data_IF_963207172358
#
_entry.id   IF_963207172358
#
_cell.length_a   1.000
_cell.length_b   1.000
_cell.length_c   1.000
_cell.angle_alpha   90.00
_cell.angle_beta   90.00
_cell.angle_gamma   90.00
#
_symmetry.space_group_name_H-M   'P 1'
#
loop_
_entity.id
_entity.type
_entity.pdbx_description
1 polymer ?
#
# COMPACT_ATOMS: atom_id res chain seq x y z
N UNK A 1 -20.14 -15.46 10.62
CA UNK A 1 -19.82 -14.50 9.93
C UNK A 1 -18.20 -13.80 9.57
N UNK A 2 -18.57 -13.78 7.60
CA UNK A 2 -17.34 -13.73 7.91
C UNK A 2 -16.80 -12.24 7.86
N UNK A 3 -15.51 -12.18 8.56
CA UNK A 3 -15.24 -10.46 8.39
C UNK A 3 -14.71 -9.69 7.45
N UNK A 4 -15.03 -10.04 6.18
CA UNK A 4 -14.86 -9.54 4.84
C UNK A 4 -16.60 -8.93 4.10
N UNK A 5 -17.59 -9.48 5.01
CA UNK A 5 -18.43 -9.18 5.11
C UNK A 5 -18.96 -7.76 5.71
N UNK A 6 -18.40 -7.56 7.16
CA UNK A 6 -18.71 -7.53 8.17
C UNK A 6 -18.55 -5.40 7.93
N UNK A 7 -19.45 -4.87 8.40
CA UNK A 7 -19.65 -3.42 8.41
C UNK A 7 -19.80 -2.50 9.93
N UNK A 8 -18.57 -3.70 10.90
CA UNK A 8 -17.99 -2.76 12.35
C UNK A 8 -18.26 -1.45 11.96
N UNK A 9 -18.52 -0.70 13.13
CA UNK A 9 -18.06 0.76 13.40
C UNK A 9 -16.07 0.93 13.50
N UNK A 10 -15.43 1.71 12.53
CA UNK A 10 -14.11 1.25 12.48
C UNK A 10 -13.46 2.49 13.68
N UNK A 11 -14.35 3.20 14.49
CA UNK A 11 -13.95 4.54 15.62
C UNK A 11 -13.95 3.77 16.49
N UNK A 12 -15.17 2.61 16.80
CA UNK A 12 -15.41 1.60 18.04
C UNK A 12 -14.03 0.18 17.80
N UNK A 13 -13.53 -0.12 16.60
CA UNK A 13 -12.62 -1.06 16.45
C UNK A 13 -11.34 -0.52 16.79
N UNK A 14 -11.13 0.89 16.63
CA UNK A 14 -9.56 1.50 16.70
C UNK A 14 -9.56 1.24 17.91
N UNK A 15 -10.50 2.24 18.97
CA UNK A 15 -10.15 2.40 19.87
C UNK A 15 -10.42 1.28 21.29
N UNK A 16 -11.40 -0.15 20.90
CA UNK A 16 -11.66 -0.92 21.77
C UNK A 16 -10.99 -1.91 21.63
N UNK A 17 -10.48 -2.04 20.38
CA UNK A 17 -9.61 -3.89 20.48
C UNK A 17 -8.23 -3.02 20.35
N UNK A 18 -7.61 -3.86 21.73
CA UNK A 18 -5.77 -3.97 21.85
C UNK A 18 -5.24 -4.48 20.53
N UNK A 19 -4.05 -4.10 20.76
CA UNK A 19 -2.68 -4.38 19.57
C UNK A 19 -2.82 -6.37 19.51
N UNK A 20 -2.95 -6.81 20.30
CA UNK A 20 -3.20 -8.45 19.87
C UNK A 20 -4.15 -8.48 18.94
N UNK A 21 -5.35 -8.24 19.39
CA UNK A 21 -7.07 -8.83 19.22
C UNK A 21 -6.84 -7.63 16.85
N UNK A 22 -6.01 -6.40 17.26
CA UNK A 22 -6.07 -6.09 15.54
C UNK A 22 -4.99 -6.71 14.81
N UNK A 23 -4.18 -7.19 15.51
CA UNK A 23 -3.39 -8.20 14.77
C UNK A 23 -4.09 -10.09 14.60
N UNK A 24 -4.66 -10.41 14.98
CA UNK A 24 -5.27 -11.53 14.80
C UNK A 24 -6.54 -11.05 14.08
N UNK A 25 -7.09 -10.00 14.08
CA UNK A 25 -8.43 -9.77 13.39
C UNK A 25 -7.45 -9.38 11.62
N UNK A 26 -6.17 -8.91 11.26
CA UNK A 26 -5.73 -8.76 10.37
C UNK A 26 -5.16 -10.38 9.78
N UNK A 27 -4.94 -11.23 10.19
CA UNK A 27 -4.28 -12.34 10.22
C UNK A 27 -5.87 -12.99 9.87
N UNK A 28 -6.95 -12.83 10.68
CA UNK A 28 -8.32 -13.50 10.01
C UNK A 28 -8.72 -13.05 9.00
N UNK A 29 -8.56 -11.90 8.84
CA UNK A 29 -8.93 -10.80 7.06
C UNK A 29 -8.13 -11.40 6.07
N UNK A 30 -6.85 -11.52 6.52
CA UNK A 30 -6.38 -11.97 5.18
C UNK A 30 -6.38 -13.77 4.97
N UNK A 31 -6.43 -14.39 5.89
CA UNK A 31 -6.62 -15.58 6.03
C UNK A 31 -8.16 -15.99 4.76
N UNK A 32 -8.88 -14.90 5.22
CA UNK A 32 -10.45 -15.22 4.51
C UNK A 32 -10.40 -14.96 3.39
N UNK A 33 -9.81 -14.25 2.67
CA UNK A 33 -9.46 -13.40 1.85
C UNK A 33 -8.97 -14.31 0.87
N UNK A 34 -7.55 -14.69 1.22
CA UNK A 34 -6.92 -16.35 0.04
C UNK A 34 -7.45 -17.10 0.38
N UNK A 35 -8.45 -17.57 1.75
CA UNK A 35 -9.28 -19.04 1.45
C UNK A 35 -10.27 -18.32 0.07
N UNK A 36 -10.83 -17.18 -0.13
CA UNK A 36 -11.51 -16.70 -1.15
C UNK A 36 -11.11 -16.38 -2.53
N UNK A 37 -10.01 -16.26 -2.84
CA UNK A 37 -9.39 -15.69 -3.79
C UNK A 37 -8.61 -16.29 -4.34
N UNK A 38 -7.72 -17.06 -3.39
CA UNK A 38 -6.31 -18.07 -3.75
C UNK A 38 -5.24 -17.10 -4.32
N UNK A 39 -4.54 -17.66 -5.79
CA UNK A 39 -3.40 -16.81 -6.36
C UNK A 39 -3.77 -15.53 -6.60
N UNK A 40 -5.33 -14.88 -6.97
CA UNK A 40 -6.03 -13.84 -7.19
C UNK A 40 -5.57 -13.12 -5.87
N UNK A 41 -5.22 -12.85 -4.80
CA UNK A 41 -4.76 -12.37 -3.32
C UNK A 41 -3.21 -11.86 -3.69
N UNK A 42 -3.24 -10.16 -3.90
CA UNK A 42 -1.97 -9.88 -4.25
C UNK A 42 -1.65 -8.84 -3.38
N UNK A 43 -0.36 -9.09 -2.74
CA UNK A 43 0.13 -7.65 -1.92
C UNK A 43 0.83 -6.46 -2.21
N UNK A 44 -0.04 -5.33 -2.27
CA UNK A 44 1.03 -4.11 -2.72
C UNK A 44 1.76 -3.84 -1.68
N UNK A 45 3.22 -3.55 -2.04
CA UNK A 45 4.16 -3.39 -0.75
C UNK A 45 5.04 -2.19 -1.30
N UNK A 46 4.66 -1.01 -1.06
CA UNK A 46 4.93 0.20 -0.76
C UNK A 46 6.56 0.46 -0.50
N UNK A 47 7.25 -0.51 0.38
CA UNK A 47 8.14 -0.41 1.15
C UNK A 47 8.12 0.12 2.20
N UNK A 48 7.15 1.14 2.63
CA UNK A 48 6.52 1.77 3.88
C UNK A 48 6.34 0.77 4.88
N UNK A 49 6.47 1.29 6.18
CA UNK A 49 6.55 0.59 7.46
C UNK A 49 4.84 0.10 7.30
N UNK A 50 3.78 0.50 7.17
CA UNK A 50 2.25 0.07 6.83
C UNK A 50 2.53 -1.26 5.60
N UNK A 51 3.35 -1.33 4.51
CA UNK A 51 3.03 -1.78 3.38
C UNK A 51 4.11 -3.30 4.02
N UNK A 52 5.39 -2.94 4.66
CA UNK A 52 6.17 -3.86 4.91
C UNK A 52 5.25 -4.98 6.08
N UNK A 53 4.51 -4.24 7.00
CA UNK A 53 3.51 -4.86 7.96
C UNK A 53 2.48 -6.17 7.66
N UNK A 54 1.81 -5.51 6.72
CA UNK A 54 0.73 -6.15 5.89
C UNK A 54 1.95 -7.01 4.85
N UNK A 55 2.29 -6.67 4.50
CA UNK A 55 3.85 -7.96 3.36
C UNK A 55 4.14 -9.13 4.78
N UNK A 56 4.80 -9.15 5.91
CA UNK A 56 5.07 -10.02 6.86
C UNK A 56 3.41 -11.01 7.42
N UNK A 57 2.54 -10.01 7.47
CA UNK A 57 1.45 -10.56 8.20
C UNK A 57 0.67 -11.62 6.81
N UNK A 58 0.94 -11.25 5.45
CA UNK A 58 0.32 -11.75 4.65
C UNK A 58 1.16 -13.24 4.65
N UNK A 59 2.56 -13.24 4.79
CA UNK A 59 3.82 -13.79 4.33
C UNK A 59 3.44 -15.11 6.38
N UNK A 60 3.08 -14.90 6.85
CA UNK A 60 3.17 -15.67 8.12
C UNK A 60 1.25 -16.34 7.30
N UNK A 61 0.57 -15.78 6.92
CA UNK A 61 -0.83 -17.02 6.55
C UNK A 61 -0.53 -17.82 5.37
N UNK A 62 0.84 -17.60 4.32
CA UNK A 62 0.71 -18.16 3.40
C UNK A 62 2.10 -17.95 2.74
N UNK A 63 3.23 -18.30 2.95
CA UNK A 63 4.40 -18.49 1.90
C UNK A 63 4.28 -18.08 0.31
N UNK A 64 2.71 -18.58 0.06
CA UNK A 64 2.54 -18.53 -1.52
C UNK A 64 1.73 -17.48 -1.95
N UNK A 65 1.59 -16.68 -1.21
CA UNK A 65 0.86 -14.91 -0.86
C UNK A 65 1.61 -13.95 -2.23
N UNK A 66 1.48 -13.92 -2.86
CA UNK A 66 2.77 -12.95 -3.84
C UNK A 66 2.60 -11.53 -3.45
N UNK A 67 3.32 -10.70 -4.38
CA UNK A 67 3.20 -9.28 -4.45
C UNK A 67 3.84 -8.71 -5.09
N UNK A 68 3.84 -7.39 -5.20
CA UNK A 68 4.20 -6.71 -6.06
C UNK A 68 4.51 -4.99 -5.49
N UNK A 69 5.65 -4.78 -6.01
CA UNK A 69 6.35 -3.43 -5.70
C UNK A 69 5.92 -2.57 -6.87
N UNK A 70 5.56 -1.26 -7.21
CA UNK A 70 5.82 -0.01 -7.98
C UNK A 70 6.96 0.62 -7.02
N UNK A 71 7.97 0.96 -8.81
CA UNK A 71 9.02 1.61 -8.35
C UNK A 71 8.87 2.78 -9.48
N UNK A 72 9.77 3.75 -8.90
CA UNK A 72 10.19 5.00 -9.70
C UNK A 72 11.38 5.14 -10.01
N UNK A 73 11.64 6.25 -10.96
CA UNK A 73 13.08 6.61 -10.91
C UNK A 73 13.43 8.00 -9.98
N UNK A 74 12.24 8.06 -9.36
CA UNK A 74 12.48 9.40 -8.55
C UNK A 74 12.58 8.81 -7.19
N UNK A 75 12.64 7.08 -6.72
CA UNK A 75 12.66 6.50 -5.31
C UNK A 75 14.41 6.64 -5.09
N UNK A 76 14.78 7.39 -3.96
CA UNK A 76 15.88 7.28 -2.97
C UNK A 76 16.75 6.10 -2.77
N UNK A 77 17.87 6.43 -3.17
CA UNK A 77 18.90 5.33 -3.51
C UNK A 77 18.40 4.06 -2.13
N UNK A 78 18.28 4.42 -1.12
CA UNK A 78 18.46 3.56 0.06
C UNK A 78 17.11 2.56 -0.02
N UNK A 79 15.64 3.60 -0.64
CA UNK A 79 14.33 2.57 -0.74
C UNK A 79 15.04 1.86 -2.21
N UNK A 80 15.55 2.06 -2.99
CA UNK A 80 16.35 0.85 -4.29
C UNK A 80 16.99 -0.21 -3.45
N UNK A 81 17.40 0.16 -2.93
CA UNK A 81 18.49 -0.80 -2.18
C UNK A 81 17.70 -1.72 -1.14
N UNK A 82 16.96 -1.08 -0.45
CA UNK A 82 15.86 -2.23 0.45
C UNK A 82 15.24 -3.02 0.08
N UNK A 83 14.47 -2.04 -1.51
CA UNK A 83 13.68 -3.03 -2.34
C UNK A 83 14.14 -4.09 -2.85
N UNK A 84 15.63 -3.86 -3.11
CA UNK A 84 16.44 -5.42 -3.82
C UNK A 84 17.02 -6.41 -2.59
N UNK A 85 16.95 -5.64 -1.28
CA UNK A 85 17.20 -6.47 -0.58
C UNK A 85 15.73 -7.55 -0.40
N UNK A 86 14.69 -6.54 -0.25
CA UNK A 86 13.11 -7.45 -0.25
C UNK A 86 12.78 -8.70 -1.49
N UNK A 87 13.47 -8.12 -2.36
CA UNK A 87 12.90 -9.03 -4.02
C UNK A 87 13.69 -9.93 -3.53
N UNK A 88 14.88 -10.25 -3.31
CA UNK A 88 15.99 -11.29 -3.15
C UNK A 88 15.43 -12.29 -2.00
N UNK A 89 14.94 -11.54 -0.98
CA UNK A 89 14.58 -12.98 0.20
C UNK A 89 13.32 -13.45 -0.59
N UNK A 90 12.72 -12.52 -1.16
CA UNK A 90 10.93 -13.12 -0.82
C UNK A 90 10.83 -13.21 -2.57
N UNK A 91 11.14 -14.01 -3.53
CA UNK A 91 10.96 -14.32 -4.84
C UNK A 91 9.51 -14.41 -5.70
N UNK A 92 8.70 -13.99 -4.51
CA UNK A 92 6.86 -13.83 -4.67
C UNK A 92 6.75 -12.53 -4.94
N UNK A 93 7.49 -11.57 -4.71
CA UNK A 93 7.32 -10.21 -4.97
C UNK A 93 8.14 -9.77 -6.08
N UNK A 94 6.84 -8.96 -7.49
CA UNK A 94 7.78 -8.92 -8.25
C UNK A 94 7.52 -7.04 -8.55
N UNK A 95 8.36 -6.74 -9.45
CA UNK A 95 8.84 -5.47 -9.55
C UNK A 95 8.15 -4.59 -10.93
N UNK A 96 7.16 -3.50 -10.53
CA UNK A 96 7.16 -3.15 -11.88
C UNK A 96 7.44 -1.52 -11.73
N UNK A 97 7.65 -0.88 -12.68
CA UNK A 97 8.24 0.36 -13.22
C UNK A 97 7.87 0.59 -14.46
N UNK A 98 7.56 2.07 -14.92
CA UNK A 98 7.36 2.90 -15.98
C UNK A 98 8.56 3.54 -16.14
N UNK A 99 9.41 3.36 -17.18
CA UNK A 99 10.56 4.26 -17.73
C UNK A 99 10.12 5.37 -19.22
N UNK A 100 8.84 5.30 -19.29
CA UNK A 100 8.40 6.27 -20.38
C UNK A 100 9.36 7.65 -20.19
N UNK A 101 9.97 8.25 -20.45
CA UNK A 101 9.77 9.98 -20.74
C UNK A 101 9.45 10.54 -20.47
N UNK A 102 9.63 11.48 -19.51
CA UNK A 102 8.43 12.29 -18.79
C UNK A 102 9.00 13.84 -18.86
N UNK A 103 8.34 14.77 -19.26
CA UNK A 103 8.81 16.02 -19.04
C UNK A 103 9.72 16.55 -17.71
N UNK A 104 11.21 17.21 -17.90
CA UNK A 104 11.49 17.86 -16.57
C UNK A 104 10.24 17.99 -15.52
N UNK A 105 10.88 18.08 -14.45
CA UNK A 105 9.83 18.80 -13.45
C UNK A 105 8.69 18.30 -13.64
N UNK A 106 7.94 17.45 -14.00
CA UNK A 106 6.37 16.79 -14.63
C UNK A 106 5.77 16.71 -12.51
N UNK A 107 6.46 16.53 -11.69
CA UNK A 107 6.36 15.98 -10.37
C UNK A 107 5.80 17.65 -9.79
N UNK A 108 6.36 18.70 -10.22
CA UNK A 108 6.05 20.17 -9.83
C UNK A 108 4.97 20.44 -10.20
N UNK A 109 5.07 20.48 -11.80
CA UNK A 109 3.62 21.12 -12.69
C UNK A 109 2.51 20.20 -12.53
N UNK A 110 2.45 19.44 -12.96
CA UNK A 110 1.23 17.92 -13.41
C UNK A 110 1.50 16.89 -12.46
N UNK A 111 1.68 17.04 -10.77
CA UNK A 111 1.69 16.11 -9.81
C UNK A 111 1.07 14.82 -10.27
N UNK A 112 -0.42 14.89 -10.54
CA UNK A 112 -1.18 13.66 -10.83
C UNK A 112 -0.71 13.24 -11.81
N UNK A 113 -0.52 13.74 -13.24
CA UNK A 113 -0.43 13.22 -14.35
C UNK A 113 1.31 12.02 -14.37
N UNK A 114 2.30 13.23 -13.20
CA UNK A 114 3.51 12.35 -12.93
C UNK A 114 3.08 11.19 -12.11
N UNK A 115 2.15 11.31 -11.30
CA UNK A 115 2.11 9.71 -10.96
C UNK A 115 0.99 8.59 -11.40
N UNK A 116 0.14 9.34 -12.35
CA UNK A 116 -0.64 8.45 -13.29
C UNK A 116 0.56 7.67 -14.27
N UNK A 117 1.12 7.86 -14.60
CA UNK A 117 2.41 7.53 -15.67
C UNK A 117 3.10 6.26 -14.97
N UNK A 118 4.05 6.99 -13.83
CA UNK A 118 4.59 6.51 -13.01
C UNK A 118 4.22 5.58 -12.24
N UNK A 119 3.46 5.39 -11.96
CA UNK A 119 3.05 4.46 -10.60
C UNK A 119 1.57 4.14 -10.56
N UNK A 120 0.07 5.09 -11.41
CA UNK A 120 -1.30 4.00 -11.48
C UNK A 120 -0.80 3.15 -12.87
N UNK A 121 -0.53 3.28 -13.83
CA UNK A 121 -0.04 2.06 -15.17
C UNK A 121 0.32 1.38 -14.71
N UNK A 122 1.71 1.35 -13.66
CA UNK A 122 2.55 0.10 -13.50
C UNK A 122 1.66 -0.60 -12.33
N UNK A 123 0.78 -0.31 -11.65
CA UNK A 123 0.01 -0.52 -10.99
C UNK A 123 -1.18 -1.05 -11.49
N UNK A 124 -1.96 -0.82 -12.74
CA UNK A 124 -2.56 -1.29 -13.42
C UNK A 124 -2.32 -2.54 -14.51
N UNK A 125 -0.89 -2.11 -14.54
CA UNK A 125 -0.74 -3.32 -15.02
C UNK A 125 -0.04 -5.00 -14.24
N UNK A 126 0.29 -4.46 -13.29
CA UNK A 126 0.66 -5.65 -11.97
C UNK A 126 -0.72 -6.44 -12.23
N UNK A 127 -2.03 -4.93 -11.62
CA UNK A 127 -3.45 -5.87 -11.49
C UNK A 127 -3.76 -6.70 -12.63
N UNK A 128 -3.49 -6.49 -14.12
CA UNK A 128 -3.79 -7.01 -15.05
C UNK A 128 -3.27 -8.99 -15.46
N UNK A 129 -1.65 -8.60 -15.15
CA UNK A 129 -1.01 -9.58 -14.86
C UNK A 129 -0.68 -10.40 -14.25
N UNK A 130 -0.87 -10.27 -13.28
CA UNK A 130 -0.89 -11.25 -11.80
C UNK A 130 -2.64 -11.06 -11.62
N UNK A 131 -3.18 -11.41 -12.19
CA UNK A 131 -4.69 -11.85 -12.60
C UNK A 131 -5.12 -11.23 -10.86
N UNK A 132 -5.47 -10.35 -10.53
CA UNK A 132 -5.40 -9.74 -9.17
C UNK A 132 -6.95 -9.53 -9.59
N UNK A 133 -7.73 -10.48 -8.32
CA UNK A 133 -9.05 -10.45 -7.34
C UNK A 133 -9.13 -9.71 -6.20
N UNK A 134 -8.39 -9.55 -5.11
CA UNK A 134 -8.05 -8.73 -3.98
C UNK A 134 -6.80 -8.74 -3.92
N UNK A 135 -6.72 -6.75 -4.26
CA UNK A 135 -5.52 -6.22 -3.76
C UNK A 135 -5.56 -5.57 -2.31
N UNK A 136 -4.39 -6.57 -1.72
CA UNK A 136 -3.92 -5.64 -0.16
C UNK A 136 -3.12 -4.62 -0.04
N UNK A 137 -3.62 -3.70 0.76
CA UNK A 137 -3.05 -2.61 0.81
C UNK A 137 -2.62 -2.32 2.40
N UNK A 138 -1.67 -1.38 2.42
CA UNK A 138 -1.21 -0.86 4.02
C UNK A 138 -2.13 0.45 4.39
N UNK A 139 -3.25 0.29 3.84
CA UNK A 139 -3.79 1.85 4.71
C UNK A 139 -4.05 1.77 5.54
N UNK A 140 -4.27 2.76 6.48
CA UNK A 140 -5.08 3.04 7.91
C UNK A 140 -5.55 4.24 8.05
N UNK A 141 -6.73 4.44 8.99
CA UNK A 141 -8.18 5.66 8.45
C UNK A 141 -7.32 6.36 9.43
N UNK A 142 -6.12 5.74 10.37
CA UNK A 142 -5.36 7.01 11.29
C UNK A 142 -4.44 7.87 10.92
N UNK A 143 -3.88 7.03 9.64
CA UNK A 143 -3.04 7.57 8.95
C UNK A 143 -2.77 9.37 8.29
N UNK A 144 -4.12 9.73 8.14
CA UNK A 144 -4.48 10.72 7.60
C UNK A 144 -6.01 11.58 6.87
N UNK A 145 -6.65 12.95 7.20
CA UNK A 145 -7.68 12.88 6.93
C UNK A 145 -8.66 12.50 5.45
N UNK A 146 -8.17 12.41 4.56
CA UNK A 146 -8.29 11.96 3.14
C UNK A 146 -8.94 10.53 3.82
N UNK A 147 -8.12 9.74 4.45
CA UNK A 147 -8.35 8.05 4.42
C UNK A 147 -9.50 7.66 5.45
N UNK A 148 -10.42 8.99 6.29
CA UNK A 148 -11.34 8.11 7.75
C UNK A 148 -12.42 7.40 6.89
N UNK A 149 -12.75 7.71 5.88
CA UNK A 149 -13.31 7.07 4.92
C UNK A 149 -13.56 5.97 3.91
N UNK A 150 -12.48 5.06 4.14
CA UNK A 150 -12.15 4.25 3.75
C UNK A 150 -12.31 2.70 4.32
N UNK A 151 -12.33 1.95 3.53
CA UNK A 151 -13.17 0.63 4.40
C UNK A 151 -12.04 -0.68 4.55
N UNK A 152 -12.25 -1.17 5.62
CA UNK A 152 -11.57 -2.74 5.73
C UNK A 152 -11.66 -3.73 4.10
N UNK A 153 -12.94 -3.65 3.95
CA UNK A 153 -13.20 -4.50 2.28
C UNK A 153 -13.89 -3.04 1.68
N UNK A 154 -13.18 -2.75 0.34
CA UNK A 154 -13.97 -1.72 -0.66
C UNK A 154 -14.13 -2.84 -2.03
N UNK A 155 -14.68 -2.74 -2.75
CA UNK A 155 -15.11 -2.98 -4.11
C UNK A 155 -14.62 -1.87 -5.02
N UNK A 156 -13.79 -2.03 -5.64
CA UNK A 156 -13.16 -1.34 -6.69
C UNK A 156 -13.68 -1.21 -8.35
N UNK A 157 -13.62 -1.99 -8.41
CA UNK A 157 -14.33 -2.77 -9.68
C UNK A 157 -15.51 -3.82 -9.90
N UNK A 158 -16.36 -4.50 -10.66
CA UNK A 158 -16.82 -5.54 -10.80
C UNK A 158 -16.00 -6.70 -10.70
N UNK A 159 -15.09 -7.36 -10.46
CA UNK A 159 -14.36 -8.31 -10.12
C UNK A 159 -13.04 -7.75 -8.85
N UNK A 160 -12.94 -6.76 -9.09
CA UNK A 160 -11.57 -6.39 -7.70
C UNK A 160 -12.08 -5.68 -6.30
N UNK A 161 -11.52 -6.44 -5.86
CA UNK A 161 -11.62 -6.08 -4.25
C UNK A 161 -10.56 -5.54 -3.67
N UNK A 162 -10.23 -4.25 -2.91
CA UNK A 162 -9.69 -4.03 -2.05
C UNK A 162 -9.65 -4.02 -1.28
N UNK A 163 -8.35 -4.90 0.25
CA UNK A 163 -8.14 -5.17 1.36
C UNK A 163 -7.79 -4.29 2.20
N UNK A 164 -8.01 -3.57 3.20
CA UNK A 164 -7.24 -2.97 3.93
C UNK A 164 -6.65 -3.88 5.68
N UNK A 165 -6.11 -4.88 5.33
CA UNK A 165 -6.41 -5.34 6.75
C UNK A 165 -5.71 -5.05 8.30
N UNK A 166 -4.77 -3.74 8.06
CA UNK A 166 -4.38 -2.65 9.32
C UNK A 166 -4.82 -1.38 9.23
N UNK A 167 -6.20 -1.33 8.88
CA UNK A 167 -6.88 -0.19 8.50
C UNK A 167 -7.06 0.35 9.93
N UNK A 168 -7.68 -0.21 10.92
CA UNK A 168 -7.87 0.11 11.74
C UNK A 168 -6.28 0.57 12.86
N UNK A 169 -5.19 0.20 12.70
CA UNK A 169 -3.92 0.02 13.40
C UNK A 169 -3.91 1.33 13.30
N UNK A 170 -3.16 2.25 15.04
CA UNK A 170 -2.30 3.51 14.86
C UNK A 170 -0.78 3.58 14.98
N UNK A 171 -0.49 4.42 14.15
CA UNK A 171 1.40 4.87 14.27
C UNK A 171 2.04 3.47 15.09
N UNK A 172 1.52 3.91 16.16
CA UNK A 172 2.70 3.07 17.27
C UNK A 172 2.18 1.50 17.22
N UNK A 173 1.19 1.14 16.98
CA UNK A 173 0.68 -0.33 16.94
C UNK A 173 1.69 -1.24 15.53
N UNK A 174 1.76 -0.21 14.49
CA UNK A 174 2.58 -0.40 13.45
C UNK A 174 3.53 -0.68 13.56
N UNK A 175 4.66 0.30 14.37
CA UNK A 175 6.00 -0.35 14.87
C UNK A 175 6.37 -1.08 16.18
N UNK A 176 5.28 -1.15 16.36
CA UNK A 176 5.13 -1.86 17.92
C UNK A 176 5.21 -3.49 16.96
N UNK A 177 4.48 -3.39 15.87
CA UNK A 177 4.73 -4.59 15.02
C UNK A 177 5.33 -5.44 14.70
N UNK A 178 6.48 -4.35 13.68
CA UNK A 178 7.54 -4.42 13.18
C UNK A 178 8.54 -4.44 13.94
N UNK A 179 9.46 -3.99 15.26
CA UNK A 179 9.80 -4.30 16.12
C UNK A 179 9.97 -5.49 16.96
N UNK A 180 7.95 -6.17 17.05
CA UNK A 180 8.01 -7.55 18.05
C UNK A 180 8.44 -8.60 16.73
N UNK A 181 8.31 -8.70 15.72
CA UNK A 181 8.23 -9.65 15.16
C UNK A 181 9.72 -9.31 13.96
N UNK A 182 10.53 -8.13 14.26
CA UNK A 182 11.76 -7.82 13.86
C UNK A 182 11.50 -7.46 11.93
N UNK A 183 10.37 -7.36 12.01
CA UNK A 183 10.30 -7.06 10.36
C UNK A 183 11.11 -5.78 9.88
N UNK A 184 11.96 -6.08 9.27
CA UNK A 184 13.15 -4.84 8.56
C UNK A 184 12.33 -3.75 7.94
N UNK A 185 12.96 -2.65 7.77
CA UNK A 185 12.02 -1.58 7.51
C UNK A 185 13.00 -0.70 6.85
N UNK A 186 12.60 0.45 5.96
CA UNK A 186 13.52 1.45 4.71
C UNK A 186 14.45 2.12 5.82
N UNK A 187 15.24 2.26 5.62
CA UNK A 187 16.31 3.19 6.95
C UNK A 187 15.80 4.19 6.43
N UNK A 188 15.27 4.85 5.64
CA UNK A 188 14.89 6.23 5.44
C UNK A 188 14.15 6.79 6.86
N UNK A 189 13.29 5.88 7.82
CA UNK A 189 12.66 5.99 8.82
C UNK A 189 13.44 6.28 9.86
N UNK A 190 14.65 5.82 10.06
CA UNK A 190 16.09 6.20 10.91
C UNK A 190 16.55 7.00 10.72
N UNK A 191 16.45 8.36 9.31
CA UNK A 191 16.80 9.61 8.94
C UNK A 191 15.78 10.60 9.44
N UNK A 192 14.60 10.38 9.98
CA UNK A 192 13.38 11.54 10.00
C UNK A 192 12.17 11.51 9.51
N UNK A 193 12.40 10.58 8.43
CA UNK A 193 11.24 9.88 7.81
C UNK A 193 10.11 9.46 8.46
N UNK A 194 9.07 10.56 8.23
CA UNK A 194 7.45 9.57 8.34
C UNK A 194 6.79 9.09 7.86
N UNK A 195 6.59 9.41 6.69
CA UNK A 195 5.75 8.55 5.06
C UNK A 195 6.96 8.91 4.01
N UNK A 196 7.02 7.86 3.46
CA UNK A 196 8.22 7.67 2.14
C UNK A 196 7.27 7.90 0.94
N UNK A 197 7.76 8.15 -0.14
CA UNK A 197 7.68 8.23 -1.42
C UNK A 197 8.65 8.32 -2.57
N UNK A 198 8.87 9.18 -3.36
CA UNK A 198 9.42 9.78 -4.47
C UNK A 198 10.33 10.93 -3.96
N UNK A 199 11.55 11.25 -3.82
CA UNK A 199 12.16 12.22 -3.21
C UNK A 199 12.37 13.50 -3.79
N UNK A 200 11.51 14.08 -4.81
CA UNK A 200 10.94 15.29 -4.84
C UNK A 200 9.89 15.29 -4.33
N UNK A 201 9.02 14.42 -4.06
CA UNK A 201 7.30 14.75 -3.25
C UNK A 201 7.47 14.13 -1.81
N UNK A 202 8.34 14.23 -1.37
CA UNK A 202 8.63 13.71 0.13
C UNK A 202 9.79 14.40 0.63
N UNK A 203 9.52 15.45 2.39
CA UNK A 203 10.44 15.71 2.91
C UNK A 203 10.58 15.58 4.25
N UNK A 204 11.14 15.61 5.28
CA UNK A 204 11.45 15.61 6.98
C UNK A 204 10.21 16.88 7.18
N UNK A 205 9.29 16.30 8.50
CA UNK A 205 8.82 17.90 8.71
C UNK A 205 8.56 16.79 10.40
N UNK A 206 8.43 17.94 11.11
CA UNK A 206 8.20 17.95 12.56
C UNK A 206 6.78 17.97 12.85
N UNK A 207 5.61 18.08 11.92
CA UNK A 207 4.23 17.94 12.01
C UNK A 207 4.14 16.36 12.86
N UNK A 208 3.00 16.46 13.63
CA UNK A 208 2.00 15.55 13.84
C UNK A 208 1.73 14.44 13.16
N UNK A 209 0.82 15.19 11.94
CA UNK A 209 0.48 14.24 10.61
C UNK A 209 1.61 13.53 10.18
N UNK A 210 1.61 12.31 10.13
CA UNK A 210 2.75 11.32 9.43
C UNK A 210 2.60 11.70 8.06
N UNK A 211 2.05 12.24 7.26
CA UNK A 211 2.12 12.55 5.99
C UNK A 211 1.98 14.16 5.09
N UNK A 212 2.51 14.97 6.51
CA UNK A 212 2.32 16.48 6.34
C UNK A 212 3.75 16.78 5.55
N UNK A 213 4.71 15.55 5.38
CA UNK A 213 6.38 15.83 4.58
C UNK A 213 5.91 15.61 2.96
N UNK A 214 4.16 15.21 2.32
CA UNK A 214 4.03 14.88 1.43
C UNK A 214 3.65 15.86 0.78
N UNK A 215 4.30 16.14 -0.88
CA UNK A 215 3.74 16.73 -1.73
C UNK A 215 4.01 18.46 -1.57
N UNK A 216 4.54 18.76 -0.43
CA UNK A 216 4.93 19.96 -0.30
C UNK A 216 5.42 20.69 -1.33
N UNK A 217 4.88 21.80 -1.62
CA UNK A 217 5.63 22.95 -2.86
C UNK A 217 4.32 22.03 -4.33
N UNK A 218 3.78 21.67 -4.03
CA UNK A 218 3.10 21.14 -5.11
C UNK A 218 1.46 21.88 -5.49
N UNK A 219 1.24 21.18 -6.14
CA UNK A 219 -0.68 21.97 -6.41
C UNK A 219 -1.58 20.71 -6.07
N UNK A 220 -0.66 19.00 -5.26
CA UNK A 220 -1.05 18.44 -4.68
C UNK A 220 -0.95 17.92 -2.80
N UNK A 221 -0.50 19.53 -2.56
CA UNK A 221 -0.29 19.28 -0.99
C UNK A 221 -1.09 19.04 -0.41
N UNK A 222 -1.80 18.35 0.51
CA UNK A 222 -2.37 17.35 1.83
C UNK A 222 -3.43 16.41 0.80
N UNK A 223 -3.00 15.93 -0.31
CA UNK A 223 -3.36 15.33 -1.61
C UNK A 223 -3.66 13.64 -1.03
N UNK A 224 -4.13 12.84 -1.91
CA UNK A 224 -3.85 11.38 -1.84
C UNK A 224 -3.16 10.58 -2.97
N UNK A 225 -2.56 9.74 -3.13
CA UNK A 225 -1.65 9.11 -4.26
C UNK A 225 -3.21 8.59 -5.40
N UNK A 226 -3.06 8.88 -6.47
CA UNK A 226 -3.92 8.21 -7.82
C UNK A 226 -4.08 6.87 -7.56
N UNK A 227 -3.19 6.10 -6.97
CA UNK A 227 -3.70 4.45 -6.73
C UNK A 227 -4.59 4.10 -6.14
N UNK A 228 -4.86 4.89 -4.60
CA UNK A 228 -5.99 5.18 -3.77
C UNK A 228 -7.57 5.13 -4.00
N UNK A 229 -7.38 6.45 -5.40
CA UNK A 229 -8.44 7.38 -5.37
C UNK A 229 -9.03 7.19 -6.55
N UNK A 230 -8.28 6.40 -7.75
CA UNK A 230 -8.84 6.43 -9.27
C UNK A 230 -8.52 4.85 -9.30
N UNK A 231 -10.19 5.17 -10.46
CA UNK A 231 -10.32 3.25 -10.29
C UNK A 231 -9.18 2.81 -11.33
N UNK A 232 -9.11 1.64 -10.69
CA UNK A 232 -8.45 0.60 -11.76
C UNK A 232 -9.34 -0.57 -12.37
N UNK A 233 -8.69 -0.20 -13.57
CA UNK A 233 -9.84 -1.24 -14.94
C UNK A 233 -9.18 -2.57 -15.03
N UNK A 234 -10.07 -3.41 -14.59
CA UNK A 234 -9.72 -4.64 -15.11
C UNK A 234 -10.21 -5.09 -16.51
N UNK A 235 -9.59 -4.71 -17.47
CA UNK A 235 -9.79 -5.49 -18.70
C UNK A 235 -10.45 -6.65 -19.09
N UNK A 236 -11.74 -6.97 -19.25
CA UNK A 236 -12.05 -7.76 -19.21
C UNK A 236 -12.36 -8.09 -21.29
N UNK A 237 -11.66 -7.01 -21.58
CA UNK A 237 -11.77 -7.24 -23.42
C UNK A 237 -11.08 -8.64 -23.93
N UNK A 238 -11.15 -9.75 -23.42
CA UNK A 238 -10.82 -10.73 -24.05
C UNK A 238 -11.79 -11.18 -25.31
N UNK A 239 -12.80 -10.26 -26.01
CA UNK A 239 -13.67 -10.41 -26.80
C UNK A 239 -13.30 -10.66 -27.71
N UNK A 240 -12.63 -10.90 -29.20
CA UNK A 240 -12.69 -11.16 -30.43
C UNK A 240 -12.76 -9.80 -31.35
N UNK A 241 -11.79 -9.35 -31.69
CA UNK A 241 -11.61 -9.55 -33.57
C UNK A 241 -10.78 -10.58 -34.14
#
# INVERSE_FOLDING_TARGET
MSLLDNKDDLKELVENLNFKEKVDRSLQLIREAYGKYGDGLVVANSLGKDSVAVWDLAKKVSPKIRGFIVTTRFKPEETIKFMNDEVARCPELKVYKNDAPIPEKLYETEPDKCCDILKVEPVQRAVEEMHVKCWVTGLRCTEGRTRVDFKEVEKRDKDLVKLNPILIWKEREVWQYLALYRVPVNPLYGQGYRSLGCAPCTKITNDDNERAGRWIGTSKCGGECGIHTRPLKVNTDGDGI
#
